data_IF_735906736485
#
_entry.id   IF_735906736485
#
_cell.length_a   1.000
_cell.length_b   1.000
_cell.length_c   1.000
_cell.angle_alpha   90.00
_cell.angle_beta   90.00
_cell.angle_gamma   90.00
#
_symmetry.space_group_name_H-M   'P 1'
#
loop_
_entity.id
_entity.type
_entity.pdbx_description
1 polymer ?
#
# COMPACT_ATOMS: atom_id res chain seq x y z
N UNK A 1 11.76 17.66 50.90
CA UNK A 1 11.15 17.97 49.13
C UNK A 1 11.63 17.51 48.38
N UNK A 2 12.81 17.57 48.13
CA UNK A 2 14.02 17.11 46.92
C UNK A 2 14.14 15.91 46.86
N UNK A 3 13.91 15.11 47.90
CA UNK A 3 14.03 13.15 47.87
C UNK A 3 12.69 13.13 47.05
N UNK A 4 11.51 13.43 47.62
CA UNK A 4 10.02 12.88 47.44
C UNK A 4 9.56 13.58 45.98
N UNK A 5 10.27 14.27 45.04
CA UNK A 5 10.06 14.89 44.31
C UNK A 5 11.15 14.08 43.16
N UNK A 6 12.10 13.66 43.39
CA UNK A 6 13.08 12.19 42.77
C UNK A 6 12.49 11.02 42.93
N UNK A 7 11.71 10.92 43.52
CA UNK A 7 11.07 9.41 43.99
C UNK A 7 9.96 9.33 43.10
N UNK A 8 9.34 10.76 42.69
CA UNK A 8 8.13 10.89 41.92
C UNK A 8 8.65 10.69 40.62
N UNK A 9 9.84 11.50 40.51
CA UNK A 9 10.11 11.21 38.55
C UNK A 9 11.00 10.25 38.55
N UNK A 10 10.96 9.18 39.47
CA UNK A 10 11.91 8.14 39.30
C UNK A 10 10.88 6.98 38.59
N UNK A 11 9.51 7.07 39.62
CA UNK A 11 8.54 5.96 39.47
C UNK A 11 7.86 6.45 37.96
N UNK A 12 7.45 7.55 37.85
CA UNK A 12 7.05 8.14 36.45
C UNK A 12 7.71 7.75 35.14
N UNK A 13 9.18 8.09 34.93
CA UNK A 13 9.88 7.59 34.68
C UNK A 13 9.81 5.67 34.12
N UNK A 14 9.74 4.95 35.13
CA UNK A 14 9.73 3.59 34.76
C UNK A 14 8.04 3.59 34.39
N UNK A 15 7.41 4.13 34.76
CA UNK A 15 5.77 3.83 33.90
C UNK A 15 6.14 4.42 32.22
N UNK A 16 6.19 5.41 32.42
CA UNK A 16 6.50 5.73 30.78
C UNK A 16 7.62 5.27 30.32
N UNK A 17 8.74 4.72 30.71
CA UNK A 17 9.42 3.19 29.76
C UNK A 17 8.22 2.11 30.00
N UNK A 18 7.73 1.36 30.93
CA UNK A 18 6.47 0.36 30.95
C UNK A 18 5.45 0.40 29.65
N UNK A 19 4.80 1.65 29.61
CA UNK A 19 4.26 1.99 28.45
C UNK A 19 4.75 1.90 26.84
N UNK A 20 6.00 2.87 26.47
CA UNK A 20 6.32 2.89 25.61
C UNK A 20 6.74 0.99 25.10
N UNK A 21 7.74 0.57 26.27
CA UNK A 21 7.73 -0.85 26.16
C UNK A 21 6.29 -2.02 25.27
N UNK A 22 5.24 -1.58 26.12
CA UNK A 22 4.27 -1.91 25.71
C UNK A 22 3.55 -1.99 23.98
N UNK A 23 4.20 -0.24 23.80
CA UNK A 23 3.88 -0.10 22.33
C UNK A 23 4.53 -1.01 21.49
N UNK A 24 6.05 -0.95 22.04
CA UNK A 24 6.75 -1.48 20.87
C UNK A 24 6.49 -2.94 20.91
N UNK A 25 6.24 -3.69 21.78
CA UNK A 25 5.66 -5.10 21.44
C UNK A 25 5.10 -5.27 21.00
N UNK A 26 3.66 -4.11 21.02
CA UNK A 26 2.48 -4.75 20.55
C UNK A 26 2.39 -4.02 19.01
N UNK A 27 2.96 -2.89 18.60
CA UNK A 27 3.46 -2.80 17.04
C UNK A 27 4.27 -3.75 16.57
N UNK A 28 5.24 -4.57 17.30
CA UNK A 28 6.00 -5.81 16.58
C UNK A 28 4.82 -6.75 15.99
N UNK A 29 4.51 -7.37 17.60
CA UNK A 29 3.70 -8.42 17.38
C UNK A 29 2.44 -8.07 15.50
N UNK A 30 1.96 -6.93 15.52
CA UNK A 30 1.32 -6.25 14.19
C UNK A 30 1.59 -6.49 13.29
N UNK A 31 3.17 -6.07 12.93
CA UNK A 31 4.15 -6.29 11.88
C UNK A 31 4.08 -7.91 11.95
N UNK A 32 4.79 -8.32 12.81
CA UNK A 32 4.84 -9.81 12.14
C UNK A 32 3.77 -10.72 11.61
N UNK A 33 3.08 -10.58 12.23
CA UNK A 33 1.33 -11.31 11.79
C UNK A 33 0.96 -10.48 9.94
N UNK A 34 1.09 -9.33 9.72
CA UNK A 34 1.14 -8.56 8.73
C UNK A 34 2.37 -9.52 7.91
N UNK A 35 3.31 -9.00 8.33
CA UNK A 35 4.59 -9.90 7.35
C UNK A 35 4.29 -10.85 6.75
N UNK A 36 4.01 -11.95 7.76
CA UNK A 36 3.51 -13.54 7.49
C UNK A 36 2.46 -13.91 6.38
N UNK A 37 1.34 -12.69 6.91
CA UNK A 37 0.08 -12.90 5.64
C UNK A 37 1.00 -12.53 4.35
N UNK A 38 1.89 -11.13 4.18
CA UNK A 38 2.57 -10.95 3.07
C UNK A 38 3.23 -12.11 2.63
N UNK A 39 3.70 -12.84 2.95
CA UNK A 39 4.87 -13.54 2.63
C UNK A 39 3.75 -14.90 2.08
N UNK A 40 2.72 -15.36 3.02
CA UNK A 40 2.17 -16.45 2.26
C UNK A 40 0.90 -16.07 0.86
N UNK A 41 0.36 -14.68 1.51
CA UNK A 41 -0.08 -14.44 -0.04
C UNK A 41 0.57 -14.23 -1.09
N UNK A 42 2.61 -13.84 -0.92
CA UNK A 42 2.96 -14.59 -2.04
C UNK A 42 3.55 -15.23 -3.08
N UNK A 43 3.69 -16.56 -1.94
CA UNK A 43 3.82 -17.82 -2.36
C UNK A 43 2.94 -18.47 -3.18
N UNK A 44 1.34 -18.50 -2.26
CA UNK A 44 0.39 -18.87 -3.33
C UNK A 44 0.33 -17.89 -4.74
N UNK A 45 0.54 -16.86 -4.59
CA UNK A 45 0.68 -16.17 -5.68
C UNK A 45 1.32 -16.44 -6.98
N UNK A 46 2.48 -17.00 -6.24
CA UNK A 46 3.07 -17.36 -7.46
C UNK A 46 3.37 -18.75 -7.72
N UNK A 47 2.76 -19.37 -6.65
CA UNK A 47 2.06 -21.12 -7.36
C UNK A 47 1.23 -20.91 -8.24
N UNK A 48 0.18 -20.40 -7.93
CA UNK A 48 -1.27 -20.10 -8.68
C UNK A 48 -0.59 -19.82 -10.50
N UNK A 49 0.52 -18.63 -10.65
CA UNK A 49 1.04 -18.18 -11.34
C UNK A 49 1.68 -19.51 -12.52
N UNK A 50 2.88 -20.22 -11.89
CA UNK A 50 3.48 -21.27 -12.06
C UNK A 50 2.91 -22.58 -12.30
N UNK A 51 1.91 -23.13 -11.93
CA UNK A 51 1.21 -23.93 -11.87
C UNK A 51 -0.08 -23.94 -13.33
N UNK A 52 -0.40 -23.25 -13.73
CA UNK A 52 -0.78 -22.73 -15.06
C UNK A 52 -2.18 -23.03 -14.79
N UNK A 53 -2.69 -23.04 -13.74
CA UNK A 53 -3.95 -22.77 -13.31
C UNK A 53 -4.69 -21.83 -13.80
N UNK A 54 -6.04 -21.84 -13.82
CA UNK A 54 -7.29 -20.55 -14.14
C UNK A 54 -7.25 -19.93 -13.35
N UNK A 55 -6.75 -18.67 -13.42
CA UNK A 55 -6.68 -17.36 -12.81
C UNK A 55 -8.06 -16.64 -12.37
N UNK A 56 -8.35 -16.62 -11.06
CA UNK A 56 -9.73 -16.09 -10.88
C UNK A 56 -9.34 -14.67 -10.21
N UNK A 57 -10.18 -13.83 -10.71
CA UNK A 57 -9.95 -12.45 -10.68
C UNK A 57 -10.03 -12.10 -8.64
N UNK A 58 -11.58 -13.01 -8.19
CA UNK A 58 -11.56 -13.08 -6.77
C UNK A 58 -10.02 -13.21 -6.02
N UNK A 59 -9.52 -14.41 -6.34
CA UNK A 59 -8.24 -14.60 -5.55
C UNK A 59 -7.21 -13.42 -6.03
N UNK A 60 -7.08 -12.51 -7.06
CA UNK A 60 -6.16 -11.42 -7.60
C UNK A 60 -6.21 -10.09 -6.93
N UNK A 61 -7.57 -9.93 -6.26
CA UNK A 61 -8.34 -9.08 -5.30
C UNK A 61 -7.36 -9.76 -3.77
N UNK A 62 -7.60 -10.56 -3.83
CA UNK A 62 -7.63 -11.50 -2.12
C UNK A 62 -5.84 -11.49 -2.50
N UNK A 63 -5.37 -11.15 -2.77
CA UNK A 63 -3.40 -11.46 -3.17
C UNK A 63 -3.04 -10.23 -2.99
N UNK A 64 -3.79 -9.47 -3.64
CA UNK A 64 -3.58 -8.26 -3.64
C UNK A 64 -3.63 -7.30 -2.59
N UNK A 65 -4.53 -7.25 -1.75
CA UNK A 65 -5.23 -7.19 -0.74
C UNK A 65 -4.40 -7.51 0.67
N UNK A 66 -3.94 -8.77 0.64
CA UNK A 66 -2.84 -9.77 1.92
C UNK A 66 -1.67 -9.60 1.21
N UNK A 67 -1.12 -9.08 0.27
CA UNK A 67 0.16 -9.55 0.09
C UNK A 67 0.74 -7.81 -0.23
N UNK A 68 0.01 -6.61 -0.40
CA UNK A 68 0.02 -5.35 -1.04
C UNK A 68 0.59 -5.19 -1.99
N UNK A 69 1.42 -3.83 -2.17
CA UNK A 69 2.24 -3.49 -3.08
C UNK A 69 3.13 -4.62 -3.76
N UNK A 70 3.56 -5.45 -3.03
CA UNK A 70 4.87 -6.19 -3.97
C UNK A 70 3.93 -7.69 -4.55
N UNK A 71 2.69 -8.00 -4.06
CA UNK A 71 2.10 -9.01 -5.41
C UNK A 71 0.86 -8.11 -5.88
N UNK A 72 0.44 -6.39 -6.16
CA UNK A 72 -0.19 -6.22 -6.83
C UNK A 72 1.03 -5.57 -8.45
N UNK A 73 1.72 -5.43 -7.42
CA UNK A 73 2.96 -5.00 -8.79
C UNK A 73 3.42 -6.42 -9.53
N UNK A 74 3.76 -7.49 -8.89
CA UNK A 74 3.48 -8.89 -9.79
C UNK A 74 1.99 -9.26 -10.32
N UNK A 75 1.01 -9.24 -9.87
CA UNK A 75 -0.32 -9.04 -10.62
C UNK A 75 -0.10 -8.04 -11.83
N UNK A 76 0.33 -6.73 -11.70
CA UNK A 76 -0.35 -5.76 -13.01
C UNK A 76 1.15 -5.70 -13.96
N UNK A 77 2.30 -6.62 -13.48
CA UNK A 77 3.56 -7.34 -14.25
C UNK A 77 3.02 -8.37 -15.32
N UNK A 78 2.31 -9.25 -14.74
CA UNK A 78 1.75 -10.10 -15.65
C UNK A 78 0.64 -10.43 -16.38
N UNK A 79 0.72 -10.46 -17.69
CA UNK A 79 -0.23 -10.31 -18.94
C UNK A 79 -1.50 -10.71 -18.71
N UNK A 80 -1.63 -12.00 -18.23
CA UNK A 80 -2.18 -13.13 -17.92
C UNK A 80 -3.48 -12.09 -16.63
N UNK A 81 -2.83 -11.88 -15.75
CA UNK A 81 -3.74 -11.09 -15.17
C UNK A 81 -4.16 -10.19 -15.44
N UNK A 82 -3.85 -9.29 -16.03
CA UNK A 82 -4.25 -8.04 -16.46
C UNK A 82 -5.64 -8.45 -17.69
N UNK A 83 -5.51 -9.52 -18.44
CA UNK A 83 -6.39 -10.14 -18.88
C UNK A 83 -7.71 -10.05 -18.09
N UNK A 84 -7.46 -11.24 -16.98
CA UNK A 84 -8.78 -11.59 -16.29
C UNK A 84 -8.97 -10.53 -15.62
N UNK A 85 -8.02 -9.31 -15.09
CA UNK A 85 -8.61 -7.78 -14.46
C UNK A 85 -9.39 -7.02 -15.55
N UNK A 86 -8.82 -6.97 -16.46
CA UNK A 86 -9.69 -6.21 -17.55
C UNK A 86 -10.87 -7.21 -18.18
N UNK A 87 -11.40 -8.17 -17.90
CA UNK A 87 -12.60 -9.09 -18.14
C UNK A 87 -13.82 -8.20 -17.01
N UNK A 88 -12.74 -8.18 -16.07
CA UNK A 88 -14.53 -7.83 -14.86
C UNK A 88 -14.35 -6.34 -14.43
N UNK A 89 -12.97 -5.84 -14.61
CA UNK A 89 -13.60 -4.21 -14.45
C UNK A 89 -13.43 -3.07 -15.69
N UNK A 90 -14.21 -3.68 -16.64
CA UNK A 90 -14.79 -2.90 -16.95
C UNK A 90 -15.26 -1.25 -17.42
N UNK A 91 -15.17 -0.97 -16.39
CA UNK A 91 -15.40 0.46 -15.90
C UNK A 91 -13.95 1.49 -15.75
N UNK A 92 -12.99 0.99 -16.13
CA UNK A 92 -11.94 2.10 -16.44
C UNK A 92 -11.46 2.45 -17.90
N UNK A 93 -12.25 3.08 -18.81
CA UNK A 93 -11.53 3.49 -19.87
C UNK A 93 -10.10 3.86 -19.80
N UNK A 94 -8.77 3.46 -19.88
CA UNK A 94 -8.08 4.03 -19.32
C UNK A 94 -7.87 5.96 -20.18
N UNK A 95 -7.80 6.70 -19.20
CA UNK A 95 -7.75 7.87 -19.81
C UNK A 95 -6.76 8.01 -20.81
N UNK A 96 -7.74 8.80 -22.11
CA UNK A 96 -7.32 8.65 -23.17
C UNK A 96 -5.99 9.31 -23.36
N UNK A 97 -5.14 8.53 -24.11
CA UNK A 97 -3.80 8.91 -23.83
C UNK A 97 -3.49 10.12 -24.79
N UNK A 98 -3.61 11.34 -23.83
CA UNK A 98 -3.08 12.48 -24.19
C UNK A 98 -1.58 12.78 -23.67
N UNK A 99 -1.08 12.98 -24.98
CA UNK A 99 -0.07 13.08 -25.08
C UNK A 99 0.66 14.56 -23.96
N UNK A 100 1.29 14.20 -23.14
CA UNK A 100 1.65 14.80 -22.38
C UNK A 100 1.84 16.53 -22.77
N UNK A 101 2.48 16.91 -23.71
CA UNK A 101 2.51 17.75 -24.95
C UNK A 101 1.08 18.87 -25.24
N UNK A 102 -0.08 18.09 -24.68
CA UNK A 102 -1.66 18.59 -25.22
C UNK A 102 -1.73 19.20 -23.75
N UNK A 103 -1.56 18.47 -22.35
CA UNK A 103 -1.99 18.95 -21.43
C UNK A 103 -0.88 20.32 -20.77
N UNK A 104 0.60 20.47 -21.48
CA UNK A 104 1.13 21.33 -21.32
C UNK A 104 1.33 22.48 -22.41
N UNK A 105 0.16 22.17 -23.21
CA UNK A 105 0.11 23.41 -24.18
C UNK A 105 -1.46 23.94 -23.82
N UNK A 106 -2.37 23.15 -23.09
CA UNK A 106 -3.11 23.47 -22.15
C UNK A 106 -2.69 24.62 -20.89
N UNK A 107 -2.34 24.13 -20.05
CA UNK A 107 -1.24 24.98 -19.30
C UNK A 107 -0.88 25.87 -19.72
N UNK A 108 -0.10 26.53 -20.29
CA UNK A 108 0.45 27.48 -21.63
C UNK A 108 -0.78 28.58 -21.89
N UNK A 109 -1.41 27.90 -22.55
CA UNK A 109 -2.78 28.69 -22.91
C UNK A 109 -3.26 29.60 -21.66
N UNK A 110 -3.70 28.47 -20.61
CA UNK A 110 -4.25 29.59 -19.36
C UNK A 110 -3.24 30.19 -18.99
N UNK A 111 -2.06 30.16 -18.52
CA UNK A 111 -0.93 30.59 -18.22
C UNK A 111 -1.10 32.22 -19.28
N UNK A 112 -0.94 32.25 -20.50
CA UNK A 112 -0.54 33.27 -21.12
C UNK A 112 -2.22 33.84 -21.68
N UNK A 113 -3.60 34.16 -21.22
CA UNK A 113 -4.60 34.45 -21.06
C UNK A 113 -4.52 35.70 -19.82
N UNK A 114 -3.79 36.29 -19.77
CA UNK A 114 -3.62 37.48 -19.29
C UNK A 114 -4.52 38.57 -19.37
N UNK A 115 -5.66 39.01 -18.56
CA UNK A 115 -6.63 39.61 -19.20
C UNK A 115 -6.38 41.15 -19.12
N UNK A 116 -6.27 41.72 -20.27
CA UNK A 116 -5.66 42.96 -20.53
C UNK A 116 -6.83 43.65 -20.06
N UNK A 117 -6.50 44.56 -18.53
CA UNK A 117 -7.25 45.20 -18.49
C UNK A 117 -6.84 46.71 -19.02
#
# INVERSE_FOLDING_TARGET
>A
MKEFTTEITNILSLISAGITLSFLIGSLLVSLRISKAKVSAKEKLYTLLISGNEIKYEKLVEYAYKGGEECESIILSNPECLNVIRKHEIMVSPPPKTLCRDKMKSFLKKLFHIPKF
#
